data_IF_565620894340
#
_entry.id   IF_565620894340
#
_cell.length_a   1.000
_cell.length_b   1.000
_cell.length_c   1.000
_cell.angle_alpha   90.00
_cell.angle_beta   90.00
_cell.angle_gamma   90.00
#
_symmetry.space_group_name_H-M   'P 1'
#
loop_
_entity.id
_entity.type
_entity.pdbx_description
1 polymer ?
#
# COMPACT_ATOMS: atom_id res chain seq x y z
N UNK A 1 13.72 2.06 14.82
CA UNK A 1 13.00 3.29 14.22
C UNK A 1 13.71 3.04 12.85
N UNK A 2 13.09 3.47 11.81
CA UNK A 2 13.52 3.09 10.41
C UNK A 2 14.80 4.24 10.26
N UNK A 3 15.84 3.36 9.14
CA UNK A 3 17.07 4.18 8.87
C UNK A 3 16.21 5.77 8.04
N UNK A 4 17.42 6.66 8.58
CA UNK A 4 16.97 7.79 7.95
C UNK A 4 17.32 8.35 6.54
N UNK A 5 17.60 6.85 5.90
CA UNK A 5 17.54 7.16 4.54
C UNK A 5 15.71 6.48 3.91
N UNK A 6 15.18 6.65 4.81
CA UNK A 6 13.85 5.77 4.31
C UNK A 6 12.40 6.89 4.87
N UNK A 7 11.53 6.90 3.95
CA UNK A 7 10.26 8.22 4.04
C UNK A 7 9.35 7.07 4.05
N UNK A 8 8.07 6.72 5.24
CA UNK A 8 7.20 6.60 4.51
C UNK A 8 6.24 7.28 4.12
N UNK A 9 5.37 6.65 3.08
CA UNK A 9 4.48 7.47 2.34
C UNK A 9 3.19 6.44 2.45
N UNK A 10 1.76 7.04 2.40
CA UNK A 10 0.49 6.23 3.03
C UNK A 10 -0.15 7.09 1.53
N UNK A 11 -0.62 5.78 0.77
CA UNK A 11 -1.71 6.12 0.24
C UNK A 11 -3.13 4.97 0.31
N UNK A 12 -4.14 5.85 0.52
CA UNK A 12 -5.22 5.17 1.16
C UNK A 12 -6.39 5.50 -0.30
N UNK A 13 -7.13 4.13 -0.26
CA UNK A 13 -8.19 4.02 -1.09
C UNK A 13 -8.92 5.07 -0.97
N UNK A 14 -9.58 5.60 -2.07
CA UNK A 14 -10.31 6.45 -2.31
C UNK A 14 -11.69 6.73 -1.05
N UNK A 15 -12.25 5.56 -0.84
CA UNK A 15 -13.20 5.53 0.27
C UNK A 15 -13.18 6.01 1.69
N UNK A 16 -11.80 5.66 2.03
CA UNK A 16 -10.76 5.58 3.62
C UNK A 16 -9.97 6.75 3.12
N UNK A 17 -10.24 7.54 5.07
CA UNK A 17 -10.01 8.93 5.44
C UNK A 17 -9.22 8.65 6.41
N UNK A 18 -8.21 9.31 6.45
CA UNK A 18 -7.78 9.40 7.89
C UNK A 18 -8.22 10.69 8.48
N UNK A 19 -8.82 9.78 9.57
CA UNK A 19 -8.93 10.77 11.24
C UNK A 19 -8.08 11.98 11.47
N UNK A 20 -6.69 11.73 11.24
CA UNK A 20 -5.71 12.35 11.67
C UNK A 20 -4.23 11.79 11.08
N UNK A 21 -3.37 13.37 11.00
CA UNK A 21 -2.08 13.33 10.63
C UNK A 21 -1.48 11.97 11.54
N UNK A 22 -0.67 10.95 10.73
CA UNK A 22 -0.04 9.84 10.86
C UNK A 22 2.02 10.82 11.49
N UNK A 23 2.10 10.96 12.18
CA UNK A 23 3.62 11.59 12.51
C UNK A 23 4.89 10.80 11.68
N UNK A 24 5.23 11.60 10.73
CA UNK A 24 6.93 11.04 10.46
C UNK A 24 5.83 9.89 9.00
N UNK A 25 4.52 10.10 8.78
CA UNK A 25 4.16 9.43 7.33
C UNK A 25 3.49 10.48 6.80
N UNK A 26 3.65 10.50 5.02
CA UNK A 26 3.76 11.53 4.47
C UNK A 26 2.19 11.21 3.40
N UNK A 27 1.07 11.92 4.03
CA UNK A 27 0.11 11.40 3.01
C UNK A 27 -0.38 11.68 1.71
N UNK A 28 -0.29 10.73 0.64
CA UNK A 28 -0.20 11.08 -0.73
C UNK A 28 -1.62 10.51 -1.25
N UNK A 29 -2.51 10.38 -0.34
CA UNK A 29 -4.01 10.12 -0.95
C UNK A 29 -4.22 11.23 -1.59
N UNK A 30 -3.77 12.10 -1.73
CA UNK A 30 -4.25 13.51 -2.80
C UNK A 30 -3.14 13.89 -2.87
N UNK A 31 -3.70 14.62 -4.33
CA UNK A 31 -2.51 15.33 -5.37
C UNK A 31 -1.81 14.76 -6.01
N UNK A 32 -2.10 13.56 -6.70
CA UNK A 32 -1.66 12.72 -6.63
C UNK A 32 -1.96 11.35 -7.68
N UNK A 33 -2.07 11.09 -8.69
CA UNK A 33 -2.57 9.78 -9.14
C UNK A 33 -1.78 8.27 -8.62
N UNK A 34 -2.22 7.31 -8.74
CA UNK A 34 -2.34 6.47 -8.15
C UNK A 34 -0.43 6.11 -9.19
N UNK A 35 -0.20 5.88 -10.23
CA UNK A 35 0.87 6.12 -11.06
C UNK A 35 2.00 6.71 -10.85
N UNK A 36 1.50 8.09 -10.63
CA UNK A 36 2.94 9.10 -9.79
C UNK A 36 3.19 8.37 -8.60
N UNK A 37 2.16 7.59 -8.11
CA UNK A 37 2.69 7.42 -5.81
C UNK A 37 3.55 6.21 -6.61
N UNK A 38 3.31 5.12 -7.52
CA UNK A 38 4.08 4.04 -7.84
C UNK A 38 5.43 4.08 -8.32
N UNK A 39 4.96 5.04 -9.56
CA UNK A 39 6.15 5.32 -10.55
C UNK A 39 7.85 5.99 -9.45
N UNK A 40 6.93 6.78 -8.12
CA UNK A 40 8.19 6.95 -7.17
C UNK A 40 8.89 6.21 -6.07
N UNK A 41 8.08 5.23 -5.68
CA UNK A 41 7.94 4.50 -4.72
C UNK A 41 8.79 3.28 -5.07
N UNK A 42 10.14 3.05 -3.90
CA UNK A 42 10.79 2.05 -3.92
C UNK A 42 10.70 0.79 -3.88
N UNK A 43 9.69 0.57 -3.05
CA UNK A 43 9.47 -0.93 -2.10
C UNK A 43 7.84 -0.33 -1.99
N UNK A 44 6.77 -1.24 -2.25
CA UNK A 44 5.24 -1.37 -2.07
C UNK A 44 5.63 -2.19 -0.96
N UNK A 45 4.28 -1.71 0.13
CA UNK A 45 3.86 -2.62 1.65
C UNK A 45 2.42 -2.44 0.77
N UNK A 46 1.64 -3.59 0.97
CA UNK A 46 0.21 -3.65 0.08
C UNK A 46 -0.17 -5.08 1.22
N UNK A 47 -1.52 -5.18 0.85
CA UNK A 47 -2.32 -6.20 1.66
C UNK A 47 -2.86 -7.26 0.52
N UNK A 48 -3.98 -6.99 0.25
CA UNK A 48 -5.28 -7.74 -0.80
C UNK A 48 -5.23 -7.07 -2.01
N UNK A 49 -4.71 -5.68 -2.06
CA UNK A 49 -4.62 -5.18 -3.33
C UNK A 49 -4.58 -5.41 -4.44
N UNK A 50 -4.79 -5.71 -5.59
CA UNK A 50 -4.20 -5.65 -6.93
C UNK A 50 -3.39 -5.04 -7.29
N UNK A 51 -3.06 -3.84 -6.80
CA UNK A 51 -1.40 -3.04 -7.05
C UNK A 51 -0.51 -3.20 -6.71
N UNK A 52 -0.49 -4.20 -6.17
CA UNK A 52 0.87 -5.28 -6.45
C UNK A 52 1.35 -5.77 -7.55
N UNK A 53 0.69 -6.30 -8.57
CA UNK A 53 0.40 -6.71 -9.93
C UNK A 53 1.19 -5.43 -10.30
N UNK A 54 0.19 -4.51 -10.28
CA UNK A 54 0.62 -3.59 -11.26
C UNK A 54 2.28 -2.89 -10.92
N UNK A 55 2.79 -3.00 -9.69
CA UNK A 55 3.62 -2.33 -9.02
C UNK A 55 4.93 -3.29 -9.70
N UNK A 56 4.67 -4.84 -9.72
CA UNK A 56 5.09 -5.70 -10.37
C UNK A 56 5.49 -5.31 -11.16
N UNK A 57 5.73 -5.06 -12.40
CA UNK A 57 5.99 -4.25 -13.73
C UNK A 57 7.08 -3.43 -13.62
N UNK A 58 7.75 -2.91 -12.17
CA UNK A 58 8.25 -2.00 -12.34
C UNK A 58 10.07 -2.58 -11.47
N UNK A 59 9.61 -3.84 -11.52
CA UNK A 59 10.74 -4.90 -10.92
C UNK A 59 11.02 -4.40 -10.07
N UNK A 60 10.42 -4.11 -8.77
CA UNK A 60 10.76 -3.78 -7.32
C UNK A 60 10.12 -4.16 -6.57
N UNK A 61 10.64 -4.36 -5.20
CA UNK A 61 10.11 -4.84 -3.89
C UNK A 61 8.62 -4.95 -3.31
N UNK A 62 8.00 -5.80 -3.49
CA UNK A 62 6.74 -5.74 -2.73
C UNK A 62 6.53 -6.65 -1.69
N UNK A 63 6.05 -6.20 -0.58
CA UNK A 63 5.71 -7.12 0.86
C UNK A 63 4.26 -6.86 0.75
N UNK A 64 3.66 -8.35 0.99
CA UNK A 64 2.84 -8.69 1.18
C UNK A 64 2.34 -8.18 2.71
N UNK A 65 1.65 -7.63 3.46
CA UNK A 65 1.13 -7.64 4.62
C UNK A 65 -0.16 -7.75 5.23
N UNK A 66 -0.75 -9.42 4.99
CA UNK A 66 -2.43 -9.53 5.26
C UNK A 66 -2.18 -9.88 6.95
N UNK A 67 -2.65 -8.93 7.42
CA UNK A 67 -2.43 -9.17 9.07
C UNK A 67 -3.75 -9.98 9.52
N UNK A 68 -5.02 -9.81 9.07
CA UNK A 68 -6.53 -10.31 8.96
C UNK A 68 -6.69 -11.06 7.98
N UNK A 69 -5.35 -11.86 7.81
CA UNK A 69 -5.64 -12.68 6.39
C UNK A 69 -7.31 -14.25 7.09
N UNK A 70 -6.99 -14.65 8.25
CA UNK A 70 -7.87 -15.22 8.49
C UNK A 70 -9.27 -15.29 8.71
N UNK A 71 -9.30 -13.78 8.65
CA UNK A 71 -10.56 -13.59 9.07
C UNK A 71 -10.98 -13.19 7.63
N UNK A 72 -10.19 -12.13 6.55
CA UNK A 72 -10.43 -11.50 5.71
C UNK A 72 -10.84 -12.61 4.41
N UNK A 73 -10.32 -13.73 4.62
CA UNK A 73 -10.80 -15.43 4.28
C UNK A 73 -12.40 -15.78 3.95
N UNK A 74 -12.95 -14.89 4.99
CA UNK A 74 -14.58 -14.99 4.98
C UNK A 74 -14.89 -14.31 4.11
N UNK A 75 -14.30 -12.97 3.63
CA UNK A 75 -15.19 -12.17 2.87
C UNK A 75 -15.16 -12.81 1.36
N UNK A 76 -16.13 -12.10 0.38
CA UNK A 76 -16.36 -12.68 -0.88
C UNK A 76 -15.00 -12.00 -1.60
N UNK A 77 -14.26 -12.23 -2.37
CA UNK A 77 -13.18 -11.59 -3.47
C UNK A 77 -11.99 -11.14 -3.17
N UNK A 78 -11.62 -12.58 -2.36
CA UNK A 78 -9.90 -13.22 -2.03
C UNK A 78 -9.59 -14.05 -3.02
N UNK A 79 -8.75 -13.73 -4.22
CA UNK A 79 -7.71 -14.79 -4.21
C UNK A 79 -7.93 -16.13 -3.91
N UNK A 80 -8.31 -16.79 -4.98
CA UNK A 80 -7.93 -18.51 -4.47
C UNK A 80 -6.73 -18.59 -4.11
N UNK A 81 -6.00 -19.30 -3.30
CA UNK A 81 -5.05 -19.91 -3.04
C UNK A 81 -4.20 -18.49 -2.47
N UNK A 82 -4.59 -17.46 -2.05
CA UNK A 82 -3.22 -15.96 -1.24
C UNK A 82 -2.90 -16.83 -0.69
#
# INVERSE_FOLDING_TARGET
KLPSNYIIALRLHPTVQLDSDIKGVIDLTNGFSLEEVLSMTDILITDYSSVGFEFANLERPVIYYPYDLDEYKNTKGLIDDY
#
